data_IF_381854484094
#
_entry.id   IF_381854484094
#
_cell.length_a   1.000
_cell.length_b   1.000
_cell.length_c   1.000
_cell.angle_alpha   90.00
_cell.angle_beta   90.00
_cell.angle_gamma   90.00
#
_symmetry.space_group_name_H-M   'P 1'
#
loop_
_entity.id
_entity.type
_entity.pdbx_description
1 polymer ?
#
# COMPACT_ATOMS: atom_id res chain seq x y z
N UNK A 1 -20.45 -22.93 -20.46
CA UNK A 1 -19.89 -22.46 -22.17
C UNK A 1 -19.50 -21.43 -22.14
N UNK A 2 -18.58 -20.45 -22.99
CA UNK A 2 -18.47 -19.22 -22.42
C UNK A 2 -19.81 -17.95 -23.57
N UNK A 3 -20.38 -17.73 -23.64
CA UNK A 3 -20.95 -16.95 -24.28
C UNK A 3 -20.69 -15.97 -25.58
N UNK A 4 -19.83 -15.53 -25.60
CA UNK A 4 -19.10 -14.79 -26.87
C UNK A 4 -17.77 -15.06 -28.01
N UNK A 5 -17.83 -14.31 -28.67
CA UNK A 5 -17.03 -14.96 -29.71
C UNK A 5 -15.37 -14.53 -29.40
N UNK A 6 -15.15 -13.68 -28.38
CA UNK A 6 -13.84 -13.20 -27.67
C UNK A 6 -13.31 -14.67 -27.08
N UNK A 7 -13.96 -14.69 -26.61
CA UNK A 7 -13.18 -16.55 -25.26
C UNK A 7 -13.17 -17.38 -26.21
N UNK A 8 -13.57 -17.51 -27.35
CA UNK A 8 -13.30 -18.67 -28.57
C UNK A 8 -11.85 -18.66 -29.15
N UNK A 9 -11.96 -17.25 -29.20
CA UNK A 9 -10.45 -16.62 -30.01
C UNK A 9 -9.40 -16.81 -28.78
N UNK A 10 -9.47 -16.92 -27.55
CA UNK A 10 -8.51 -16.82 -26.65
C UNK A 10 -7.75 -18.39 -26.35
N UNK A 11 -6.89 -18.60 -27.12
CA UNK A 11 -5.99 -19.62 -27.34
C UNK A 11 -5.49 -20.64 -26.13
N UNK A 12 -5.14 -19.40 -24.48
CA UNK A 12 -4.83 -20.36 -23.35
C UNK A 12 -6.17 -20.76 -22.88
N UNK A 13 -7.28 -19.96 -23.27
CA UNK A 13 -8.39 -20.40 -22.82
C UNK A 13 -9.08 -21.86 -23.29
N UNK A 14 -8.57 -21.95 -24.40
CA UNK A 14 -8.82 -23.72 -25.20
C UNK A 14 -7.82 -24.84 -24.50
N UNK A 15 -6.35 -23.91 -24.79
CA UNK A 15 -5.65 -25.11 -24.23
C UNK A 15 -5.77 -25.48 -22.69
N UNK A 16 -6.32 -24.39 -22.05
CA UNK A 16 -6.94 -24.43 -20.40
C UNK A 16 -7.47 -25.63 -20.34
N UNK A 17 -8.61 -26.05 -21.65
CA UNK A 17 -9.83 -27.10 -21.51
C UNK A 17 -8.95 -28.07 -21.72
N UNK A 18 -8.73 -27.96 -23.01
CA UNK A 18 -7.45 -29.43 -24.02
C UNK A 18 -6.86 -30.34 -22.88
N UNK A 19 -5.90 -29.31 -21.62
CA UNK A 19 -4.89 -29.65 -20.87
C UNK A 19 -5.74 -30.21 -19.65
N UNK A 20 -6.81 -29.95 -19.34
CA UNK A 20 -7.68 -30.02 -17.83
C UNK A 20 -7.12 -28.97 -16.86
N UNK A 21 -6.60 -27.53 -17.21
CA UNK A 21 -7.14 -27.00 -16.48
C UNK A 21 -7.97 -25.89 -15.93
N UNK A 22 -8.17 -25.49 -14.94
CA UNK A 22 -8.85 -24.55 -14.42
C UNK A 22 -8.91 -23.38 -15.25
N UNK A 23 -8.44 -22.90 -14.97
CA UNK A 23 -8.33 -21.32 -15.88
C UNK A 23 -6.78 -21.43 -16.80
N UNK A 24 -7.33 -20.36 -17.43
CA UNK A 24 -6.31 -20.27 -18.48
C UNK A 24 -5.36 -19.52 -17.51
N UNK A 25 -4.95 -19.05 -16.19
CA UNK A 25 -4.01 -18.46 -15.25
C UNK A 25 -3.11 -19.37 -15.25
N UNK A 26 -2.96 -21.13 -15.68
CA UNK A 26 -2.55 -21.60 -15.45
C UNK A 26 -1.09 -21.57 -16.24
N UNK A 27 -1.16 -21.08 -17.32
CA UNK A 27 0.17 -20.78 -18.45
C UNK A 27 0.79 -19.85 -17.84
N UNK A 28 0.18 -18.63 -16.94
CA UNK A 28 0.83 -17.77 -16.57
C UNK A 28 2.18 -18.51 -15.33
N UNK A 29 1.70 -18.60 -14.86
CA UNK A 29 2.59 -19.76 -13.67
C UNK A 29 3.74 -20.51 -14.23
N UNK A 30 3.05 -21.19 -15.54
CA UNK A 30 4.20 -21.90 -16.54
C UNK A 30 5.65 -21.27 -16.75
N UNK A 31 4.99 -19.83 -17.87
CA UNK A 31 5.64 -19.06 -18.48
C UNK A 31 6.71 -18.68 -16.78
N UNK A 32 6.14 -18.21 -16.39
CA UNK A 32 6.82 -17.48 -15.01
C UNK A 32 8.06 -18.56 -14.49
N UNK A 33 7.97 -19.62 -13.95
CA UNK A 33 8.72 -20.29 -14.31
C UNK A 33 9.96 -21.03 -14.86
N UNK A 34 9.24 -21.06 -16.86
CA UNK A 34 10.48 -21.20 -17.45
C UNK A 34 11.25 -20.08 -17.83
N UNK A 35 10.92 -19.41 -17.04
CA UNK A 35 11.81 -17.92 -17.10
C UNK A 35 13.00 -17.70 -15.58
N UNK A 36 12.35 -18.02 -14.55
CA UNK A 36 12.40 -17.49 -13.41
C UNK A 36 13.00 -18.83 -12.25
N UNK A 37 12.60 -19.82 -13.18
CA UNK A 37 12.99 -21.20 -12.48
C UNK A 37 12.45 -21.48 -10.81
N UNK A 38 11.47 -21.21 -10.79
CA UNK A 38 10.84 -20.83 -9.75
C UNK A 38 10.56 -22.63 -8.63
N UNK A 39 10.38 -23.17 -9.47
CA UNK A 39 10.34 -24.27 -9.20
C UNK A 39 11.70 -25.15 -8.28
N UNK A 40 12.41 -24.47 -8.72
CA UNK A 40 14.14 -25.47 -8.46
C UNK A 40 13.67 -25.53 -6.66
N UNK A 41 14.34 -26.87 -6.42
CA UNK A 41 14.56 -26.95 -4.96
C UNK A 41 13.37 -26.65 -4.08
N UNK A 42 12.33 -26.65 -4.77
CA UNK A 42 11.09 -26.34 -3.97
C UNK A 42 10.22 -27.63 -3.70
N UNK A 43 9.80 -27.79 -2.14
CA UNK A 43 9.27 -28.78 -1.79
C UNK A 43 7.97 -28.67 -0.67
N UNK A 44 7.12 -27.19 -0.30
CA UNK A 44 6.82 -26.63 0.73
C UNK A 44 6.70 -25.56 -0.40
N UNK A 45 5.02 -25.25 -0.83
CA UNK A 45 4.20 -23.69 -1.46
C UNK A 45 2.72 -23.82 -1.00
N UNK A 46 3.11 -21.93 -1.03
CA UNK A 46 1.43 -22.05 -0.65
C UNK A 46 0.95 -20.91 -1.84
N UNK A 47 -0.21 -21.58 -1.90
CA UNK A 47 -0.82 -20.71 -3.01
C UNK A 47 -2.09 -19.67 -2.50
N UNK A 48 -1.86 -18.20 -2.09
CA UNK A 48 -2.93 -17.49 -1.83
C UNK A 48 -4.19 -17.07 -2.75
N UNK A 49 -4.83 -16.47 -2.47
CA UNK A 49 -5.92 -16.19 -3.24
C UNK A 49 -6.19 -17.38 -4.35
N UNK A 50 -6.35 -18.62 -4.04
CA UNK A 50 -5.81 -19.64 -4.88
C UNK A 50 -7.42 -20.01 -5.53
N UNK A 51 -8.84 -19.40 -5.53
CA UNK A 51 -9.90 -19.74 -6.21
C UNK A 51 -9.82 -19.49 -7.70
N UNK A 52 -10.23 -20.58 -8.48
CA UNK A 52 -10.23 -21.91 -8.48
C UNK A 52 -9.72 -23.02 -8.25
N UNK A 53 -8.46 -22.64 -7.72
CA UNK A 53 -7.33 -23.63 -7.84
C UNK A 53 -6.67 -24.05 -9.21
N UNK A 54 -6.39 -23.14 -10.43
CA UNK A 54 -5.69 -23.16 -11.01
C UNK A 54 -3.74 -22.96 -11.20
N UNK A 55 -3.90 -22.34 -10.30
CA UNK A 55 -2.20 -22.45 -9.81
C UNK A 55 -1.49 -23.36 -9.08
N UNK A 56 -2.68 -23.62 -8.45
CA UNK A 56 -2.33 -24.96 -7.47
C UNK A 56 -2.43 -26.13 -8.05
N UNK A 57 -3.12 -26.58 -9.37
CA UNK A 57 -2.95 -27.57 -9.87
C UNK A 57 -1.52 -27.47 -10.41
N UNK A 58 -0.90 -25.87 -11.32
CA UNK A 58 0.74 -26.57 -11.71
C UNK A 58 1.51 -26.57 -10.58
N UNK A 59 1.19 -26.27 -9.14
CA UNK A 59 2.12 -26.14 -8.56
C UNK A 59 1.81 -28.10 -7.68
N UNK A 60 0.92 -29.12 -7.89
CA UNK A 60 0.85 -30.12 -7.88
C UNK A 60 1.37 -31.08 -8.31
N UNK A 61 1.26 -30.55 -9.62
CA UNK A 61 2.11 -31.16 -11.30
C UNK A 61 3.37 -31.02 -11.09
N UNK A 62 4.17 -29.82 -11.16
CA UNK A 62 5.28 -29.84 -11.10
C UNK A 62 6.20 -29.81 -9.65
N UNK A 63 6.04 -29.69 -9.15
CA UNK A 63 6.27 -30.67 -7.22
C UNK A 63 6.85 -31.38 -7.55
N UNK A 64 5.55 -32.44 -7.77
CA UNK A 64 5.28 -33.59 -7.90
C UNK A 64 6.28 -34.54 -9.09
N UNK A 65 6.65 -33.83 -10.36
CA UNK A 65 7.44 -34.22 -11.50
C UNK A 65 9.06 -34.11 -10.92
N UNK A 66 9.42 -32.98 -10.05
CA UNK A 66 10.61 -32.44 -9.42
C UNK A 66 10.62 -33.53 -8.71
N UNK A 67 9.94 -33.92 -7.57
CA UNK A 67 9.96 -35.15 -6.78
C UNK A 67 10.38 -36.42 -6.98
N UNK A 68 9.84 -36.73 -8.45
CA UNK A 68 9.72 -37.99 -8.90
C UNK A 68 11.49 -37.76 -9.37
N UNK A 69 12.17 -36.99 -10.02
CA UNK A 69 13.34 -37.11 -10.83
C UNK A 69 14.28 -36.85 -9.53
N UNK A 70 13.83 -36.23 -8.29
CA UNK A 70 14.50 -36.25 -7.18
C UNK A 70 14.59 -37.90 -6.49
N UNK A 71 13.71 -38.26 -6.42
CA UNK A 71 13.69 -39.77 -6.36
C UNK A 71 14.70 -40.61 -6.27
N UNK A 72 15.06 -40.16 -7.92
CA UNK A 72 15.84 -41.42 -8.80
C UNK A 72 17.25 -40.52 -8.50
N UNK A 73 17.50 -39.98 -8.00
CA UNK A 73 19.06 -39.38 -7.60
C UNK A 73 19.38 -39.48 -6.10
N UNK A 74 18.53 -39.50 -5.40
CA UNK A 74 18.69 -40.01 -3.72
C UNK A 74 17.33 -39.84 -3.03
N UNK A 75 17.44 -40.24 -2.10
CA UNK A 75 16.24 -39.79 -0.52
C UNK A 75 15.70 -38.51 -0.83
N UNK A 76 14.58 -38.68 -0.97
CA UNK A 76 13.33 -37.02 -1.45
C UNK A 76 12.16 -37.12 -0.58
N UNK A 77 11.71 -35.65 0.06
CA UNK A 77 10.21 -35.93 0.72
C UNK A 77 9.38 -35.72 -0.43
N UNK A 78 8.11 -35.96 -0.26
CA UNK A 78 6.88 -35.44 -1.08
C UNK A 78 6.29 -34.06 -0.94
N UNK A 79 6.12 -33.66 -1.96
CA UNK A 79 5.85 -31.78 -1.74
C UNK A 79 4.27 -31.63 -1.18
N UNK A 80 4.49 -30.35 -0.15
CA UNK A 80 3.54 -30.02 0.54
C UNK A 80 3.33 -28.81 0.16
N UNK A 81 1.85 -28.92 -0.62
CA UNK A 81 1.07 -27.26 -0.96
C UNK A 81 -0.41 -27.38 -0.15
N UNK A 82 -0.26 -26.29 0.52
CA UNK A 82 -1.50 -25.25 0.63
C UNK A 82 -2.06 -23.99 0.23
N UNK A 83 -3.28 -24.45 0.03
CA UNK A 83 -3.95 -22.99 -0.93
C UNK A 83 -5.11 -22.45 0.25
N UNK A 84 -4.81 -21.40 0.26
CA UNK A 84 -5.80 -20.46 0.77
C UNK A 84 -6.40 -19.26 -0.36
N UNK A 85 -8.13 -19.50 0.10
CA UNK A 85 -8.60 -18.57 -0.35
C UNK A 85 -10.05 -18.24 0.48
N UNK A 86 -10.54 -17.33 0.18
CA UNK A 86 -12.04 -16.89 1.02
C UNK A 86 -13.08 -17.72 0.08
N UNK A 87 -12.71 -17.87 -0.50
CA UNK A 87 -13.93 -18.75 -1.52
C UNK A 87 -13.64 -20.34 -0.90
N UNK A 88 -14.83 -21.12 -1.30
CA UNK A 88 -14.27 -22.45 -1.03
C UNK A 88 -13.90 -23.02 -2.50
N UNK A 89 -13.27 -23.88 -2.49
CA UNK A 89 -12.34 -24.58 -3.77
C UNK A 89 -12.76 -25.83 -3.91
N UNK A 90 -12.93 -26.60 -5.07
CA UNK A 90 -13.27 -28.24 -5.04
C UNK A 90 -11.73 -28.65 -5.14
N UNK A 91 -12.02 -29.91 -4.57
CA UNK A 91 -10.43 -30.42 -4.05
C UNK A 91 -10.10 -30.61 -5.16
N UNK A 92 -8.29 -30.76 -4.91
CA UNK A 92 -7.41 -30.96 -5.46
C UNK A 92 -6.37 -32.07 -4.99
N UNK A 93 -6.00 -33.28 -5.49
CA UNK A 93 -5.16 -33.79 -5.25
C UNK A 93 -3.77 -33.29 -4.57
N UNK A 94 -3.29 -34.21 -3.52
CA UNK A 94 -2.14 -33.46 -3.33
C UNK A 94 -2.27 -31.98 -2.76
N UNK A 95 -3.18 -31.20 -2.81
CA UNK A 95 -3.11 -30.49 -2.48
C UNK A 95 -4.19 -29.94 -0.71
N UNK A 96 -3.73 -29.45 -0.12
CA UNK A 96 -4.00 -29.33 1.40
C UNK A 96 -5.03 -27.79 1.02
N UNK A 97 -6.36 -27.96 1.15
CA UNK A 97 -6.83 -26.40 1.14
C UNK A 97 -7.26 -25.70 2.35
N UNK A 98 -7.45 -24.29 2.53
CA UNK A 98 -7.62 -23.78 3.95
C UNK A 98 -8.87 -22.85 2.95
N UNK A 99 -9.89 -22.44 3.89
CA UNK A 99 -10.81 -21.32 3.93
C UNK A 99 -10.51 -20.21 4.93
N UNK A 100 -9.60 -19.63 4.58
CA UNK A 100 -9.09 -18.41 5.34
C UNK A 100 -8.82 -17.18 4.60
N UNK A 101 -9.02 -16.26 5.87
CA UNK A 101 -8.91 -14.95 5.07
C UNK A 101 -7.18 -14.21 4.89
N UNK A 102 -6.17 -14.02 4.27
CA UNK A 102 -5.20 -14.37 4.43
C UNK A 102 -4.21 -12.77 5.11
N UNK A 103 -5.11 -11.77 5.65
CA UNK A 103 -5.09 -10.56 6.68
C UNK A 103 -5.26 -11.08 8.49
N UNK A 104 -6.03 -12.43 8.23
CA UNK A 104 -5.79 -13.04 9.85
C UNK A 104 -4.62 -13.99 10.21
N UNK A 105 -4.09 -13.63 11.41
CA UNK A 105 -2.96 -14.27 11.92
C UNK A 105 -3.18 -15.90 11.93
N UNK A 106 -4.76 -15.67 12.30
CA UNK A 106 -4.87 -17.51 12.90
C UNK A 106 -5.19 -18.03 11.36
N UNK A 107 -4.98 -17.66 10.25
CA UNK A 107 -4.50 -18.77 8.89
C UNK A 107 -3.24 -18.70 8.49
N UNK A 108 -1.91 -17.61 8.92
CA UNK A 108 -0.94 -17.59 8.83
C UNK A 108 -0.57 -19.46 9.89
N UNK A 109 -0.85 -19.15 10.56
CA UNK A 109 -0.30 -20.26 12.03
C UNK A 109 -0.76 -21.72 11.60
N UNK A 110 -2.04 -21.59 10.88
CA UNK A 110 -3.01 -22.91 10.36
C UNK A 110 -1.73 -23.51 9.03
N UNK A 111 -1.29 -22.46 8.16
CA UNK A 111 -0.20 -22.91 7.15
C UNK A 111 0.98 -23.69 7.71
N UNK A 112 1.21 -22.55 8.82
CA UNK A 112 2.73 -22.95 9.21
C UNK A 112 2.69 -24.47 10.12
N UNK A 113 1.46 -25.25 10.69
CA UNK A 113 0.71 -26.07 11.24
C UNK A 113 0.98 -27.19 10.06
N UNK A 114 0.42 -27.36 8.65
CA UNK A 114 0.23 -28.10 8.23
C UNK A 114 1.60 -28.06 7.39
N UNK A 115 2.91 -27.02 7.50
CA UNK A 115 4.41 -27.40 7.38
C UNK A 115 5.28 -28.13 8.28
N UNK A 116 4.37 -28.47 9.81
CA UNK A 116 4.98 -29.52 10.93
C UNK A 116 6.04 -28.21 11.35
N UNK A 117 4.76 -27.06 11.20
CA UNK A 117 5.73 -26.05 12.38
C UNK A 117 7.03 -25.74 11.41
N UNK A 118 7.39 -25.48 10.49
CA UNK A 118 8.16 -25.28 9.02
C UNK A 118 7.91 -24.50 8.47
N UNK A 119 8.90 -23.63 7.79
CA UNK A 119 8.28 -22.66 6.56
C UNK A 119 8.19 -23.37 4.94
N UNK A 120 7.73 -21.98 4.15
CA UNK A 120 7.36 -22.93 2.83
C UNK A 120 8.95 -22.25 2.29
N UNK A 121 8.74 -22.70 0.99
CA UNK A 121 10.08 -21.87 0.20
C UNK A 121 9.38 -21.33 -1.30
N UNK A 122 8.62 -21.48 -0.83
CA UNK A 122 7.46 -20.47 -2.58
C UNK A 122 5.95 -20.05 -1.72
N UNK A 123 5.97 -19.15 -2.00
CA UNK A 123 4.84 -18.39 -1.85
C UNK A 123 4.31 -17.93 -3.04
N UNK A 124 3.15 -17.87 -3.32
CA UNK A 124 2.64 -17.31 -4.59
C UNK A 124 1.39 -16.97 -4.93
N UNK A 125 0.88 -15.36 -5.49
CA UNK A 125 -0.22 -15.15 -5.84
C UNK A 125 -1.27 -14.60 -6.67
N UNK A 126 -1.91 -15.52 -7.78
CA UNK A 126 -2.68 -14.73 -8.53
C UNK A 126 -3.60 -13.78 -8.21
N UNK A 127 -3.86 -13.22 -7.00
CA UNK A 127 -5.17 -12.63 -6.49
C UNK A 127 -5.67 -11.48 -6.92
N UNK A 128 -6.75 -11.40 -7.60
CA UNK A 128 -7.27 -10.08 -8.05
C UNK A 128 -8.17 -9.43 -7.55
N UNK A 129 -8.93 -8.54 -7.15
CA UNK A 129 -10.34 -7.72 -6.84
C UNK A 129 -11.25 -8.01 -8.19
N UNK A 130 -12.53 -7.77 -7.80
CA UNK A 130 -13.32 -7.64 -9.11
C UNK A 130 -13.07 -6.06 -9.80
N UNK A 131 -12.66 -6.27 -10.99
CA UNK A 131 -12.78 -5.00 -11.91
C UNK A 131 -13.79 -3.94 -11.80
N UNK A 132 -13.22 -2.70 -11.10
CA UNK A 132 -15.09 -1.80 -11.45
C UNK A 132 -14.73 -1.50 -12.79
N UNK A 133 -13.69 -1.11 -13.33
CA UNK A 133 -13.47 0.02 -14.59
C UNK A 133 -12.85 1.08 -14.08
N UNK A 134 -13.18 1.29 -13.03
CA UNK A 134 -12.00 2.66 -12.24
C UNK A 134 -10.51 2.30 -12.34
N UNK A 135 -10.15 2.31 -13.11
CA UNK A 135 -8.72 2.24 -12.99
C UNK A 135 -7.94 2.36 -11.86
N UNK A 136 -7.83 3.61 -11.08
CA UNK A 136 -7.20 3.91 -10.08
C UNK A 136 -7.83 2.78 -8.90
N UNK A 137 -8.97 3.33 -8.45
CA UNK A 137 -9.60 2.26 -7.43
C UNK A 137 -8.68 0.75 -7.64
N UNK A 138 -8.74 0.28 -9.05
CA UNK A 138 -8.49 -1.30 -8.92
C UNK A 138 -6.97 -1.37 -8.83
N UNK A 139 -6.15 -0.12 -9.16
CA UNK A 139 -5.01 -0.70 -8.66
C UNK A 139 -4.92 -0.73 -7.27
N UNK A 140 -5.36 0.61 -6.61
CA UNK A 140 -5.44 1.05 -4.94
C UNK A 140 -6.04 -0.65 -4.51
N UNK A 141 -6.87 -1.03 -4.96
CA UNK A 141 -7.03 -2.57 -4.28
C UNK A 141 -6.29 -3.16 -4.49
N UNK A 142 -6.11 -3.85 -6.01
CA UNK A 142 -4.41 -4.59 -6.20
C UNK A 142 -3.30 -4.46 -5.47
N UNK A 143 -3.29 -3.25 -4.82
CA UNK A 143 -2.17 -2.89 -4.09
C UNK A 143 -1.79 -3.03 -2.61
N UNK A 144 -3.67 -2.76 -2.16
CA UNK A 144 -3.83 -3.85 -0.50
C UNK A 144 -3.88 -5.14 -0.53
N UNK A 145 -4.08 -5.45 -1.35
CA UNK A 145 -4.35 -7.34 -2.00
C UNK A 145 -2.67 -7.92 -1.77
N UNK A 146 -1.92 -7.43 -2.51
CA UNK A 146 -0.10 -6.95 -2.36
C UNK A 146 0.29 -7.08 -1.21
N UNK A 147 -0.33 -6.09 -0.90
CA UNK A 147 0.58 -5.96 1.06
C UNK A 147 0.14 -6.49 1.73
N UNK A 148 -1.59 -7.07 1.92
CA UNK A 148 -1.62 -8.53 2.64
C UNK A 148 -0.99 -9.60 2.17
N UNK A 149 -0.74 -9.75 1.12
CA UNK A 149 -0.10 -11.38 0.62
C UNK A 149 1.02 -11.34 1.25
N UNK A 150 1.78 -9.90 0.98
CA UNK A 150 3.13 -10.12 1.44
C UNK A 150 3.43 -10.09 2.96
N UNK A 151 2.96 -9.34 3.43
CA UNK A 151 2.44 -9.68 5.05
C UNK A 151 2.29 -10.88 5.44
N UNK A 152 1.42 -11.85 5.17
CA UNK A 152 1.13 -13.05 5.59
C UNK A 152 2.51 -13.84 4.93
N UNK A 153 3.18 -13.49 3.78
CA UNK A 153 4.39 -14.36 3.28
C UNK A 153 5.63 -13.43 4.13
N UNK A 154 5.68 -13.14 5.26
CA UNK A 154 6.50 -12.66 5.97
C UNK A 154 6.76 -13.93 7.26
N UNK A 155 5.43 -13.85 7.65
CA UNK A 155 5.32 -15.36 8.84
C UNK A 155 5.90 -16.59 7.92
N UNK A 156 5.37 -16.81 6.65
CA UNK A 156 5.26 -18.41 6.56
C UNK A 156 6.49 -18.54 5.55
N UNK A 157 7.02 -17.42 4.75
CA UNK A 157 8.00 -17.61 3.69
C UNK A 157 10.00 -17.93 4.72
N UNK A 158 10.52 -18.76 4.19
CA UNK A 158 12.11 -19.14 4.88
C UNK A 158 12.46 -18.44 4.35
N UNK A 159 13.48 -17.66 5.13
CA UNK A 159 14.96 -17.09 4.83
C UNK A 159 15.52 -17.67 3.40
N UNK A 160 15.80 -17.00 2.48
CA UNK A 160 16.16 -17.40 0.59
C UNK A 160 15.01 -18.03 0.16
N UNK A 161 13.15 -17.79 0.70
CA UNK A 161 12.04 -18.43 -0.57
C UNK A 161 12.20 -17.20 -1.32
N UNK A 162 11.18 -17.99 -2.37
CA UNK A 162 10.19 -17.18 -2.99
C UNK A 162 9.13 -16.30 -3.25
N UNK A 163 8.94 -15.63 -3.54
CA UNK A 163 7.81 -14.80 -3.28
C UNK A 163 7.29 -14.06 -4.78
N UNK A 164 6.57 -14.57 -5.48
CA UNK A 164 5.19 -14.44 -6.49
C UNK A 164 4.35 -13.74 -6.51
N UNK A 165 3.76 -12.80 -7.06
CA UNK A 165 2.44 -12.19 -7.14
C UNK A 165 2.22 -11.34 -8.24
N UNK A 166 0.64 -11.07 -8.26
CA UNK A 166 0.02 -10.40 -9.26
C UNK A 166 0.51 -9.18 -8.73
N UNK A 167 0.35 -7.93 -9.76
CA UNK A 167 0.26 -6.58 -9.25
C UNK A 167 -0.25 -6.19 -10.67
N UNK A 168 -0.70 -4.94 -10.61
CA UNK A 168 -1.39 -3.95 -11.82
C UNK A 168 -0.24 -3.16 -11.77
N UNK A 169 0.75 -2.79 -12.91
CA UNK A 169 1.54 -2.15 -13.66
C UNK A 169 1.23 -0.61 -13.58
N UNK A 170 0.92 0.32 -12.81
CA UNK A 170 0.56 2.02 -12.84
C UNK A 170 1.94 2.14 -13.10
N UNK A 171 1.45 4.20 -13.17
CA UNK A 171 2.77 4.92 -13.68
C UNK A 171 3.93 5.29 -12.39
N UNK A 172 3.67 4.57 -11.36
CA UNK A 172 4.35 4.74 -9.90
C UNK A 172 5.12 2.94 -9.54
N UNK A 173 5.11 2.01 -10.43
CA UNK A 173 5.47 0.95 -9.69
C UNK A 173 7.04 0.58 -9.26
N UNK A 174 7.63 1.98 -9.32
CA UNK A 174 8.90 2.34 -8.62
C UNK A 174 8.80 1.94 -7.22
N UNK A 175 7.92 2.85 -6.44
CA UNK A 175 7.83 2.67 -4.82
C UNK A 175 7.46 1.45 -4.65
N UNK A 176 6.74 0.51 -5.43
CA UNK A 176 6.55 -1.20 -4.85
C UNK A 176 7.68 -1.67 -5.38
N UNK A 177 8.59 -1.71 -6.09
CA UNK A 177 9.77 -1.89 -6.37
C UNK A 177 10.67 -1.67 -5.03
N UNK A 178 10.48 -0.67 -4.54
CA UNK A 178 11.61 -0.11 -3.10
C UNK A 178 11.29 -0.86 -2.14
N UNK A 179 9.81 -0.91 -1.76
CA UNK A 179 9.50 -1.71 -0.86
C UNK A 179 9.57 -2.88 -0.58
N UNK A 180 8.87 -3.51 -1.89
CA UNK A 180 9.88 -5.02 -2.03
C UNK A 180 11.57 -5.41 -1.65
N UNK A 181 11.79 -4.26 -2.08
CA UNK A 181 13.49 -4.90 -2.19
C UNK A 181 13.55 -4.27 -0.52
N UNK A 182 13.31 -4.47 0.31
CA UNK A 182 13.16 -4.27 1.94
C UNK A 182 13.68 -5.99 2.18
N UNK A 183 12.57 -6.32 1.58
CA UNK A 183 12.84 -7.79 1.89
C UNK A 183 13.24 -8.83 0.86
N UNK A 184 13.43 -8.26 -0.20
CA UNK A 184 13.89 -8.91 -1.43
C UNK A 184 15.53 -8.57 -2.18
N UNK A 185 16.69 -8.81 -2.03
CA UNK A 185 17.45 -8.48 -2.60
C UNK A 185 17.29 -8.57 -4.03
N UNK A 186 16.67 -9.73 -4.84
CA UNK A 186 16.38 -9.74 -5.69
C UNK A 186 14.73 -9.45 -6.22
N UNK A 187 14.44 -8.64 -6.89
CA UNK A 187 13.25 -8.12 -7.85
C UNK A 187 12.96 -8.00 -9.04
N UNK A 188 11.84 -9.07 -9.92
CA UNK A 188 11.70 -9.10 -11.31
C UNK A 188 10.69 -8.80 -11.40
N UNK A 189 10.20 -7.61 -12.51
CA UNK A 189 8.32 -8.26 -12.77
C UNK A 189 8.69 -8.76 -14.23
N UNK A 190 7.67 -9.38 -14.17
CA UNK A 190 7.01 -10.24 -15.54
C UNK A 190 6.20 -9.56 -16.05
N UNK A 191 5.42 -10.16 -17.53
CA UNK A 191 4.07 -10.18 -18.38
C UNK A 191 4.42 -11.26 -19.10
N UNK A 192 3.67 -12.63 -17.93
CA UNK A 192 3.44 -14.01 -19.71
C UNK A 192 3.41 -13.53 -20.38
N UNK A 193 3.49 -14.13 -21.61
CA UNK A 193 2.73 -14.09 -22.86
C UNK A 193 1.51 -14.43 -23.06
N UNK A 194 0.84 -15.46 -22.06
CA UNK A 194 -0.39 -16.11 -21.61
C UNK A 194 -1.35 -14.52 -21.10
N UNK A 195 -0.77 -13.40 -20.61
CA UNK A 195 -1.02 -12.18 -20.02
C UNK A 195 -1.89 -11.75 -21.30
N UNK A 196 -2.61 -10.68 -21.30
CA UNK A 196 -3.14 -9.76 -22.28
C UNK A 196 -2.23 -9.10 -22.51
N UNK A 197 -1.82 -8.04 -23.72
CA UNK A 197 -1.19 -7.57 -23.80
C UNK A 197 -2.02 -6.10 -23.37
N UNK A 198 -3.28 -5.72 -23.67
CA UNK A 198 -4.07 -5.13 -23.46
C UNK A 198 -4.42 -4.66 -21.98
N UNK A 199 -3.85 -5.79 -21.18
CA UNK A 199 -4.24 -5.52 -19.65
C UNK A 199 -2.90 -5.05 -18.92
N UNK A 200 -3.32 -4.22 -17.96
CA UNK A 200 -2.08 -3.84 -17.19
C UNK A 200 -1.69 -4.83 -15.91
N UNK A 201 -2.01 -5.93 -15.94
CA UNK A 201 -1.62 -7.24 -15.19
C UNK A 201 0.13 -7.27 -15.49
N UNK A 202 0.76 -7.89 -14.25
CA UNK A 202 2.43 -7.91 -14.39
C UNK A 202 2.31 -9.01 -13.18
N UNK A 203 3.67 -9.85 -12.87
CA UNK A 203 3.95 -10.29 -11.85
C UNK A 203 5.17 -10.06 -11.22
N UNK A 204 5.10 -9.67 -10.10
CA UNK A 204 6.55 -9.79 -9.23
C UNK A 204 7.09 -10.88 -8.99
N UNK A 205 8.50 -11.27 -9.27
CA UNK A 205 8.81 -12.32 -9.14
C UNK A 205 9.92 -12.02 -7.75
N UNK A 206 9.82 -11.93 -6.86
CA UNK A 206 11.15 -12.11 -5.30
C UNK A 206 11.69 -12.73 -4.63
N UNK A 207 12.76 -12.71 -5.07
CA UNK A 207 13.77 -14.09 -4.85
C UNK A 207 14.81 -13.64 -3.85
N UNK A 208 15.26 -14.79 -2.76
CA UNK A 208 16.20 -14.74 -1.80
C UNK A 208 15.34 -13.65 -0.44
N UNK A 209 14.52 -14.56 -0.28
CA UNK A 209 14.09 -13.29 1.05
C UNK A 209 14.71 -13.34 2.11
N UNK A 210 14.72 -11.86 2.70
CA UNK A 210 15.95 -11.68 3.71
C UNK A 210 15.43 -9.98 4.29
N UNK A 211 14.17 -10.70 5.11
CA UNK A 211 13.99 -9.44 6.10
C UNK A 211 14.81 -8.59 6.93
N UNK A 212 14.74 -7.22 7.19
CA UNK A 212 15.71 -6.46 7.93
C UNK A 212 16.31 -6.89 9.44
N UNK A 213 17.53 -6.65 9.97
CA UNK A 213 17.65 -7.42 10.75
C UNK A 213 16.84 -6.62 11.94
N UNK A 214 16.23 -7.91 12.97
CA UNK A 214 15.27 -7.66 13.80
C UNK A 214 13.46 -7.28 13.28
N UNK A 215 13.42 -7.34 12.12
CA UNK A 215 12.03 -7.39 11.59
C UNK A 215 10.85 -9.13 12.22
N UNK A 216 9.97 -8.37 13.21
CA UNK A 216 9.03 -8.90 13.63
C UNK A 216 7.89 -8.66 12.29
N UNK A 217 7.57 -10.47 12.25
CA UNK A 217 5.92 -10.13 11.48
C UNK A 217 5.35 -9.78 12.25
N UNK A 218 4.35 -8.73 11.53
CA UNK A 218 3.32 -8.55 12.14
C UNK A 218 2.01 -8.36 11.27
N UNK A 219 0.86 -8.77 12.04
CA UNK A 219 -0.75 -8.69 10.89
C UNK A 219 -0.84 -7.39 10.95
N UNK A 220 0.23 -6.25 11.39
CA UNK A 220 -0.93 -5.30 11.65
C UNK A 220 -1.08 -4.03 10.51
N UNK A 221 -2.39 -4.46 9.96
CA UNK A 221 -3.32 -3.12 9.34
C UNK A 221 -3.09 -2.91 8.14
N UNK A 222 -3.37 -3.92 6.93
CA UNK A 222 -3.83 -3.73 6.01
C UNK A 222 -4.67 -3.07 5.61
N UNK A 223 -4.83 -1.20 4.87
CA UNK A 223 -6.41 -0.29 5.10
C UNK A 223 -7.16 -0.84 4.50
N UNK A 224 -7.92 -2.63 4.95
CA UNK A 224 -8.70 -3.10 4.50
C UNK A 224 -9.39 -3.66 6.37
N UNK A 225 -8.65 -3.33 7.19
CA UNK A 225 -9.12 -3.37 8.19
C UNK A 225 -9.69 -2.60 8.75
N UNK A 226 -10.83 -2.32 9.42
CA UNK A 226 -11.21 -1.48 10.38
C UNK A 226 -10.66 -0.85 11.49
N UNK A 227 -9.88 -1.42 11.91
CA UNK A 227 -8.98 -1.53 13.48
C UNK A 227 -7.92 -0.36 13.30
N UNK A 228 -7.53 0.55 14.06
CA UNK A 228 -6.34 0.91 13.92
C UNK A 228 -5.06 0.64 14.46
N UNK A 229 -4.08 1.23 13.87
CA UNK A 229 -2.92 0.18 14.16
C UNK A 229 -2.40 0.92 15.22
N UNK A 230 -2.16 -0.32 16.24
CA UNK A 230 -1.41 0.29 17.57
C UNK A 230 0.07 0.48 17.53
N UNK A 231 0.44 1.25 16.95
CA UNK A 231 1.91 1.91 16.74
C UNK A 231 3.08 1.74 18.09
N UNK A 232 2.34 1.68 18.90
CA UNK A 232 3.21 1.07 20.99
C UNK A 232 3.61 0.25 20.38
N UNK A 233 2.57 -0.96 19.76
CA UNK A 233 3.78 -2.47 19.44
C UNK A 233 4.83 -2.76 18.75
N UNK A 234 5.02 -1.69 17.75
CA UNK A 234 6.19 -1.57 17.06
C UNK A 234 7.10 -1.47 17.67
N UNK A 235 8.54 -2.15 17.57
CA UNK A 235 9.81 -1.10 17.91
C UNK A 235 10.86 -1.82 17.00
N UNK A 236 11.91 -0.99 17.09
CA UNK A 236 13.06 -0.86 16.07
C UNK A 236 12.96 -0.72 14.19
N UNK A 237 13.15 -1.77 13.52
CA UNK A 237 12.76 -1.73 12.29
C UNK A 237 11.31 -1.84 11.72
N UNK A 238 10.61 -1.85 12.78
CA UNK A 238 8.73 -2.09 12.25
C UNK A 238 8.45 -0.57 13.06
N UNK A 239 8.93 0.14 13.92
CA UNK A 239 8.67 1.59 14.04
C UNK A 239 9.80 2.45 13.18
N UNK A 240 9.64 2.82 12.08
CA UNK A 240 10.42 4.40 11.76
C UNK A 240 9.45 5.17 11.93
N UNK A 241 9.82 6.09 12.64
CA UNK A 241 8.95 7.38 12.39
C UNK A 241 9.93 8.28 11.18
N UNK A 242 8.72 8.33 9.91
CA UNK A 242 9.31 9.24 9.35
C UNK A 242 9.25 10.43 10.08
N UNK A 243 10.32 11.45 10.32
CA UNK A 243 10.02 13.24 10.40
C UNK A 243 9.18 13.67 9.35
N UNK A 244 8.47 14.27 10.09
CA UNK A 244 7.18 15.35 8.88
C UNK A 244 8.27 16.58 9.70
N UNK A 245 8.86 16.65 8.43
CA UNK A 245 9.27 18.85 8.33
C UNK A 245 8.55 19.13 7.59
N UNK A 246 7.72 20.19 8.16
CA UNK A 246 6.81 21.45 7.40
C UNK A 246 8.23 21.92 7.38
N UNK A 247 7.52 22.38 5.05
CA UNK A 247 8.76 23.15 4.79
C UNK A 247 7.98 24.22 4.42
N UNK A 248 8.35 25.63 4.66
CA UNK A 248 7.81 26.60 4.34
C UNK A 248 8.17 27.73 5.63
N UNK A 249 8.40 28.99 5.47
CA UNK A 249 8.37 29.74 6.05
C UNK A 249 6.89 29.95 7.07
N UNK A 250 7.00 29.92 8.54
CA UNK A 250 5.79 30.57 9.04
C UNK A 250 5.20 31.83 9.00
N UNK A 251 5.79 32.46 8.52
CA UNK A 251 5.58 34.03 7.83
C UNK A 251 4.29 34.06 6.60
N UNK A 252 4.80 32.65 5.80
CA UNK A 252 3.90 32.38 4.55
C UNK A 252 2.26 32.18 4.59
N UNK A 253 1.32 32.66 3.63
CA UNK A 253 -0.05 33.05 4.02
C UNK A 253 0.00 31.21 3.75
N UNK A 254 -1.01 30.43 4.65
CA UNK A 254 -2.20 29.67 4.90
C UNK A 254 -2.82 29.28 3.59
N UNK A 255 -2.57 28.31 3.44
CA UNK A 255 -3.55 28.19 1.55
C UNK A 255 -5.09 27.86 2.20
N UNK A 256 -5.26 27.27 3.53
CA UNK A 256 -6.57 27.13 3.79
C UNK A 256 -7.16 28.26 4.47
N UNK A 257 -6.12 29.51 4.66
CA UNK A 257 -6.85 30.75 5.05
C UNK A 257 -7.68 31.30 3.88
N UNK A 258 -8.24 33.06 3.64
CA UNK A 258 -8.78 33.38 2.99
C UNK A 258 -7.71 34.48 3.62
N UNK A 259 -7.14 35.74 2.44
CA UNK A 259 -6.29 36.45 2.93
C UNK A 259 -7.22 38.13 1.57
N UNK A 260 -6.85 39.52 2.75
CA UNK A 260 -7.47 40.59 1.87
C UNK A 260 -6.52 40.20 0.64
N UNK A 261 -7.44 40.69 -0.52
CA UNK A 261 -7.02 40.95 -1.76
C UNK A 261 -5.52 41.78 -1.73
N UNK A 262 -5.55 42.95 -1.04
CA UNK A 262 -4.37 43.71 -1.02
C UNK A 262 -3.67 43.13 0.03
N UNK A 263 -2.70 42.27 0.02
CA UNK A 263 -2.06 41.16 1.16
C UNK A 263 -0.28 42.09 0.60
N UNK A 264 0.19 42.30 2.02
CA UNK A 264 1.46 42.77 2.10
C UNK A 264 2.22 43.83 1.67
N UNK A 265 0.23 44.98 1.77
CA UNK A 265 0.93 46.00 1.15
C UNK A 265 0.72 46.01 -0.55
N UNK A 266 0.83 44.95 -1.61
CA UNK A 266 0.99 45.10 -3.08
C UNK A 266 -1.07 45.53 -3.14
N UNK A 267 -1.05 46.47 -4.41
CA UNK A 267 -2.47 46.39 -4.78
C UNK A 267 -2.42 45.36 -5.51
N UNK A 268 -3.71 44.45 -5.29
CA UNK A 268 -4.22 43.55 -6.09
C UNK A 268 -4.54 43.79 -7.95
N UNK A 269 -4.04 43.32 -8.52
CA UNK A 269 -4.02 43.43 -9.62
C UNK A 269 -4.64 41.92 -10.18
N UNK A 270 -5.82 41.89 -10.50
CA UNK A 270 -6.35 41.07 -11.46
C UNK A 270 -5.61 40.46 -12.76
N UNK A 271 -5.21 39.34 -12.76
CA UNK A 271 -4.90 39.03 -14.12
C UNK A 271 -5.07 37.48 -14.75
N UNK A 272 -6.14 38.11 -15.93
CA UNK A 272 -6.46 37.04 -17.22
C UNK A 272 -5.42 35.44 -16.57
N UNK A 273 -6.28 34.33 -16.02
CA UNK A 273 -5.35 33.10 -15.89
C UNK A 273 -4.73 32.93 -17.26
N UNK A 274 -2.99 32.57 -17.37
CA UNK A 274 -2.65 32.33 -18.79
C UNK A 274 -2.68 31.42 -19.65
N UNK A 275 -3.67 30.37 -18.91
CA UNK A 275 -4.27 29.69 -19.74
C UNK A 275 -5.85 29.17 -19.36
N UNK A 276 -6.94 29.88 -19.96
CA UNK A 276 -8.47 29.51 -19.39
C UNK A 276 -8.63 27.69 -20.01
N UNK A 277 -9.57 27.41 -18.89
CA UNK A 277 -9.69 25.78 -19.23
C UNK A 277 -10.46 25.37 -20.12
N UNK A 278 -10.21 24.61 -21.05
CA UNK A 278 -10.45 24.39 -22.38
C UNK A 278 -12.06 23.95 -22.45
N UNK A 279 -12.59 23.16 -21.47
CA UNK A 279 -14.12 23.50 -21.32
C UNK A 279 -14.19 23.19 -19.77
N UNK A 280 -14.79 24.70 -19.34
CA UNK A 280 -15.01 25.07 -17.79
C UNK A 280 -16.04 24.42 -17.35
N UNK A 281 -15.59 23.88 -16.06
CA UNK A 281 -16.92 23.06 -15.80
C UNK A 281 -18.28 23.95 -15.16
N UNK A 282 -18.29 25.54 -15.44
CA UNK A 282 -19.41 26.02 -15.60
C UNK A 282 -19.87 26.20 -16.73
N UNK A 283 -19.11 26.09 -17.69
CA UNK A 283 -19.99 26.15 -19.40
C UNK A 283 -21.10 26.04 -19.34
N UNK A 284 -22.03 24.72 -18.67
CA UNK A 284 -23.20 24.60 -18.44
C UNK A 284 -24.43 25.44 -17.72
N UNK A 285 -24.00 26.00 -16.27
CA UNK A 285 -24.35 26.85 -16.29
C UNK A 285 -24.31 28.32 -16.92
N UNK A 286 -23.62 28.91 -17.78
CA UNK A 286 -23.59 30.08 -18.21
C UNK A 286 -24.54 29.87 -19.56
N UNK A 287 -24.42 28.72 -20.17
CA UNK A 287 -25.24 28.49 -21.51
C UNK A 287 -26.72 28.00 -21.08
N UNK A 288 -27.34 27.48 -19.76
CA UNK A 288 -28.26 27.84 -19.01
C UNK A 288 -28.49 29.33 -18.83
N UNK A 289 -27.54 30.23 -17.88
CA UNK A 289 -28.32 31.58 -17.31
C UNK A 289 -28.56 32.32 -18.83
N UNK A 290 -27.60 32.04 -20.15
CA UNK A 290 -27.71 32.63 -21.87
C UNK A 290 -29.31 32.48 -21.58
N UNK A 291 -29.80 31.09 -21.91
CA UNK A 291 -30.89 31.06 -22.21
C UNK A 291 -31.83 31.51 -21.42
N UNK A 292 -31.15 31.47 -20.08
CA UNK A 292 -32.73 32.23 -19.31
C UNK A 292 -32.86 33.62 -19.60
N UNK A 293 -32.10 34.39 -20.04
CA UNK A 293 -31.27 35.40 -20.36
C UNK A 293 -32.62 35.67 -21.99
N UNK A 294 -32.28 34.97 -22.71
CA UNK A 294 -32.66 35.65 -24.20
C UNK A 294 -34.50 34.75 -24.02
N UNK A 295 -34.65 33.86 -23.09
CA UNK A 295 -35.82 33.71 -23.16
C UNK A 295 -36.70 35.02 -22.35
N UNK A 296 -36.23 35.72 -21.22
CA UNK A 296 -36.55 36.54 -20.93
C UNK A 296 -36.71 37.81 -21.47
N UNK A 297 -35.87 37.72 -22.42
CA UNK A 297 -35.73 38.95 -23.26
C UNK A 297 -36.80 38.31 -25.06
N UNK A 298 -37.03 37.32 -24.97
CA UNK A 298 -38.19 37.09 -26.04
C UNK A 298 -39.73 37.06 -25.28
N UNK A 299 -40.18 37.16 -23.85
CA UNK A 299 -41.31 37.17 -22.91
C UNK A 299 -41.65 38.68 -22.81
N UNK A 300 -40.84 39.54 -23.27
CA UNK A 300 -41.43 41.04 -23.33
C UNK A 300 -41.35 41.97 -24.03
N UNK A 301 -42.97 42.26 -24.35
CA UNK A 301 -43.12 43.66 -25.27
C UNK A 301 -42.82 44.78 -23.91
N UNK A 302 -41.71 45.30 -24.44
CA UNK A 302 -41.61 46.64 -24.34
C UNK A 302 -41.84 47.47 -22.69
N UNK A 303 -41.13 47.33 -21.63
CA UNK A 303 -40.70 48.30 -20.71
C UNK A 303 -39.27 48.60 -20.53
N UNK A 304 -38.58 49.39 -20.81
CA UNK A 304 -37.60 49.79 -20.29
C UNK A 304 -37.12 49.91 -18.90
N UNK A 305 -36.10 49.47 -18.32
CA UNK A 305 -35.16 48.97 -17.19
C UNK A 305 -33.93 49.84 -17.05
N UNK A 306 -33.76 50.47 -17.95
CA UNK A 306 -33.16 51.95 -16.83
C UNK A 306 -33.39 52.25 -15.91
N UNK A 307 -32.69 51.90 -14.44
CA UNK A 307 -33.17 51.99 -13.07
C UNK A 307 -34.03 51.67 -12.44
N UNK A 308 -33.61 50.47 -12.24
CA UNK A 308 -34.41 50.39 -10.66
C UNK A 308 -33.11 50.23 -9.54
N UNK A 309 -33.73 51.43 -8.79
CA UNK A 309 -33.22 51.69 -7.21
C UNK A 309 -32.55 50.47 -6.60
N UNK A 310 -30.91 50.85 -5.97
CA UNK A 310 -30.38 50.34 -4.92
C UNK A 310 -30.89 49.95 -3.88
N UNK A 311 -32.11 51.21 -3.46
CA UNK A 311 -32.49 51.06 -1.94
C UNK A 311 -33.83 49.95 -2.06
N UNK A 312 -34.23 49.34 -3.30
CA UNK A 312 -35.46 48.39 -3.07
C UNK A 312 -35.14 47.06 -2.36
N UNK A 313 -33.68 46.71 -3.00
CA UNK A 313 -32.91 45.45 -2.59
C UNK A 313 -32.43 45.15 -0.88
N UNK A 314 -32.36 46.57 -0.32
CA UNK A 314 -32.13 46.52 0.72
C UNK A 314 -33.29 46.14 1.68
N UNK A 315 -34.49 46.54 1.54
CA UNK A 315 -35.39 46.10 2.44
C UNK A 315 -36.34 45.27 1.87
N UNK A 316 -36.39 44.35 1.02
CA UNK A 316 -36.50 43.16 0.93
C UNK A 316 -36.02 41.93 1.72
N UNK A 317 -34.95 41.98 2.36
CA UNK A 317 -34.19 40.82 2.85
C UNK A 317 -34.10 41.25 4.04
N UNK A 318 -35.41 42.17 4.74
CA UNK A 318 -35.53 42.20 6.12
C UNK A 318 -36.61 41.43 6.81
N UNK A 319 -37.44 40.50 5.93
CA UNK A 319 -38.74 40.17 5.82
C UNK A 319 -38.13 38.45 5.35
N UNK A 320 -37.41 37.65 5.30
CA UNK A 320 -37.27 36.08 5.55
C UNK A 320 -36.00 35.91 6.31
N UNK A 321 -36.27 36.38 7.70
CA UNK A 321 -34.94 35.77 8.65
C UNK A 321 -34.94 34.33 8.13
N UNK A 322 -33.56 34.21 8.82
CA UNK A 322 -32.53 33.11 9.27
C UNK A 322 -33.62 32.22 10.52
N UNK A 323 -34.47 32.82 11.10
CA UNK A 323 -34.94 32.32 12.32
C UNK A 323 -36.01 31.22 11.53
N UNK A 324 -36.63 30.86 10.59
CA UNK A 324 -37.52 29.78 10.05
C UNK A 324 -36.80 28.37 9.75
N UNK A 325 -35.34 28.47 9.40
CA UNK A 325 -34.40 27.44 9.07
C UNK A 325 -33.99 26.68 10.70
N UNK A 326 -33.86 27.50 11.60
CA UNK A 326 -33.10 27.04 12.73
C UNK A 326 -34.59 25.67 13.52
N UNK A 327 -35.91 26.39 13.09
CA UNK A 327 -37.23 25.76 13.76
C UNK A 327 -37.39 24.10 12.98
N UNK A 328 -36.57 23.85 12.03
CA UNK A 328 -36.60 22.43 11.31
C UNK A 328 -35.65 21.45 11.93
N UNK A 329 -34.91 21.47 12.17
CA UNK A 329 -33.36 20.40 12.82
C UNK A 329 -33.59 20.33 14.14
N UNK A 330 -34.87 19.82 14.82
CA UNK A 330 -34.70 18.92 16.18
C UNK A 330 -35.95 17.77 15.85
N UNK A 331 -35.31 16.76 15.79
CA UNK A 331 -35.64 15.48 16.56
C UNK A 331 -35.73 15.26 17.54
N UNK A 332 -36.16 14.37 18.21
CA UNK A 332 -36.73 14.24 19.73
C UNK A 332 -36.01 13.54 20.86
N UNK A 333 -35.32 13.77 21.32
CA UNK A 333 -35.60 12.75 22.96
C UNK A 333 -36.16 13.01 24.03
N UNK A 334 -37.12 12.20 24.31
CA UNK A 334 -37.87 11.67 25.57
C UNK A 334 -36.68 11.83 26.35
N UNK A 335 -36.72 11.69 27.65
CA UNK A 335 -37.36 11.47 28.99
C UNK A 335 -36.43 11.80 29.92
N UNK A 336 -37.18 12.48 30.91
CA UNK A 336 -37.09 12.68 32.38
C UNK A 336 -35.90 13.19 33.65
N UNK A 337 -35.83 13.75 34.46
CA UNK A 337 -36.77 14.47 35.07
C UNK A 337 -35.92 15.84 35.61
N UNK A 338 -37.09 16.86 36.21
CA UNK A 338 -37.32 17.26 37.19
C UNK A 338 -36.40 18.03 37.71
N UNK A 339 -36.00 20.02 38.03
CA UNK A 339 -36.56 20.68 38.84
C UNK A 339 -36.22 22.55 38.35
N UNK A 340 -37.52 22.81 38.63
CA UNK A 340 -37.70 24.49 38.36
C UNK A 340 -37.66 25.01 39.88
N UNK A 341 -37.93 26.43 39.66
CA UNK A 341 -37.45 27.82 39.22
C UNK A 341 -37.20 28.65 40.11
N UNK A 342 -36.39 29.79 39.16
CA UNK A 342 -36.63 31.34 39.46
C UNK A 342 -35.37 32.04 39.33
N UNK A 343 -35.52 33.01 38.71
CA UNK A 343 -36.96 34.38 38.00
C UNK A 343 -35.76 35.28 38.10
N UNK A 344 -36.26 36.04 36.52
CA UNK A 344 -36.10 37.65 36.48
C UNK A 344 -34.80 38.61 36.51
N UNK A 345 -34.34 39.44 35.73
CA UNK A 345 -35.12 41.09 35.11
C UNK A 345 -34.06 41.29 33.44
N UNK A 346 -34.64 42.00 32.98
CA UNK A 346 -33.73 42.62 31.76
C UNK A 346 -33.35 43.50 32.75
N UNK A 347 -32.33 44.83 32.21
CA UNK A 347 -32.11 45.45 31.52
C UNK A 347 -30.64 45.93 30.95
N UNK A 348 -31.11 47.49 30.27
CA UNK A 348 -30.19 47.65 28.81
C UNK A 348 -28.45 48.45 29.09
N UNK A 349 -28.54 48.65 27.80
CA UNK A 349 -27.44 49.81 27.01
C UNK A 349 -25.54 49.83 27.62
N UNK A 350 -24.73 49.95 26.69
CA UNK A 350 -23.63 50.68 26.38
C UNK A 350 -22.74 51.02 27.35
N UNK A 351 -20.97 51.30 27.34
CA UNK A 351 -19.99 51.69 27.19
C UNK A 351 -19.15 50.71 27.40
N UNK A 352 -17.67 51.51 26.44
CA UNK A 352 -16.70 50.26 26.51
C UNK A 352 -15.79 50.99 27.57
N UNK A 353 -15.24 49.76 27.82
CA UNK A 353 -13.75 49.17 28.60
C UNK A 353 -13.18 48.03 28.39
N UNK A 354 -11.82 47.45 27.69
CA UNK A 354 -11.06 46.36 28.26
C UNK A 354 -11.17 45.47 29.44
N UNK A 355 -11.10 44.21 29.00
CA UNK A 355 -10.47 43.22 29.73
C UNK A 355 -9.85 42.20 28.38
N UNK A 356 -8.66 41.68 28.90
CA UNK A 356 -8.20 40.77 28.24
C UNK A 356 -7.65 39.55 29.20
N UNK A 357 -7.55 38.52 28.61
CA UNK A 357 -7.56 36.86 29.68
C UNK A 357 -8.84 36.35 30.06
N UNK A 358 -9.53 34.91 30.29
CA UNK A 358 -9.15 34.03 30.14
C UNK A 358 -10.18 33.19 29.59
N UNK A 359 -9.91 32.35 28.25
CA UNK A 359 -10.69 31.20 28.21
C UNK A 359 -10.21 30.06 26.95
N UNK A 360 -8.30 29.90 26.94
CA UNK A 360 -8.07 28.72 26.45
C UNK A 360 -7.00 27.61 27.11
N UNK A 361 -7.29 27.63 28.52
CA UNK A 361 -6.20 27.21 29.94
C UNK A 361 -7.14 26.14 30.42
N UNK A 362 -8.23 25.74 29.78
CA UNK A 362 -8.96 24.51 29.85
C UNK A 362 -8.84 23.21 28.83
N UNK A 363 -8.35 22.83 27.46
CA UNK A 363 -7.83 22.25 26.76
C UNK A 363 -6.76 21.37 27.07
N UNK A 364 -5.54 21.86 27.50
CA UNK A 364 -4.29 21.04 27.88
C UNK A 364 -4.41 20.46 29.21
N UNK A 365 -4.49 19.33 29.90
CA UNK A 365 -4.31 18.57 31.10
C UNK A 365 -4.23 17.14 31.03
N UNK A 366 -3.41 16.53 30.41
CA UNK A 366 -3.02 15.25 30.61
C UNK A 366 -1.92 15.16 32.04
N UNK A 367 -2.75 14.66 32.98
CA UNK A 367 -1.70 14.54 34.36
C UNK A 367 -0.66 13.77 34.14
N UNK A 368 0.42 14.60 34.53
CA UNK A 368 2.00 14.16 34.72
C UNK A 368 2.08 14.53 36.10
N UNK A 369 1.65 13.33 36.92
CA UNK A 369 2.37 12.96 38.33
C UNK A 369 2.10 11.39 38.81
N UNK A 370 3.36 11.41 38.30
CA UNK A 370 4.07 10.48 39.42
C UNK A 370 4.82 9.16 38.85
N UNK A 371 6.34 9.81 39.07
CA UNK A 371 7.70 9.51 38.46
C UNK A 371 8.50 10.68 39.17
N UNK A 372 8.83 10.30 40.79
CA UNK A 372 9.29 10.96 41.25
C UNK A 372 11.17 10.43 41.12
N UNK A 373 11.82 10.94 40.63
CA UNK A 373 13.24 11.01 40.07
C UNK A 373 14.11 12.27 40.49
N UNK A 374 14.89 12.18 41.51
CA UNK A 374 15.57 12.99 42.75
C UNK A 374 16.97 13.43 41.97
N UNK A 375 17.17 14.34 41.17
CA UNK A 375 18.24 15.40 40.71
C UNK A 375 19.24 15.70 41.60
N UNK A 376 20.01 15.62 42.50
CA UNK A 376 20.71 16.47 43.04
C UNK A 376 21.53 15.59 43.82
N UNK A 377 22.48 15.60 43.14
CA UNK A 377 24.26 15.37 43.78
C UNK A 377 25.26 15.07 42.45
N UNK A 378 25.56 15.71 42.03
CA UNK A 378 27.39 15.98 42.12
C UNK A 378 27.94 16.79 40.99
N UNK A 379 29.24 17.78 41.55
CA UNK A 379 29.54 18.81 40.86
C UNK A 379 30.86 18.12 40.60
N UNK A 380 31.43 18.18 39.06
CA UNK A 380 32.77 18.42 38.46
C UNK A 380 32.83 19.80 37.57
N UNK A 381 33.50 20.25 37.87
CA UNK A 381 33.86 21.08 36.55
C UNK A 381 34.69 20.03 35.52
N UNK A 382 34.18 20.75 34.62
CA UNK A 382 35.40 20.53 33.25
C UNK A 382 35.24 21.92 32.16
N UNK A 383 35.76 22.90 31.97
CA UNK A 383 35.73 23.53 31.06
C UNK A 383 36.02 23.20 29.61
N UNK A 384 35.12 23.42 28.63
CA UNK A 384 35.29 23.08 27.19
C UNK A 384 35.87 24.34 26.83
N UNK A 385 36.78 23.93 25.85
CA UNK A 385 37.46 25.24 25.16
C UNK A 385 36.90 24.98 23.78
N UNK A 386 36.22 25.94 23.16
CA UNK A 386 36.17 26.21 21.33
C UNK A 386 37.64 25.50 20.90
N UNK A 387 37.09 24.92 19.55
CA UNK A 387 38.32 25.26 18.34
C UNK A 387 36.75 23.99 17.23
N UNK A 388 36.88 25.24 16.11
CA UNK A 388 36.24 24.43 15.05
C UNK A 388 36.85 23.77 14.13
N UNK A 389 35.92 23.11 13.25
CA UNK A 389 36.11 22.80 12.02
C UNK A 389 35.19 22.07 11.25
N UNK A 390 35.30 22.32 10.08
CA UNK A 390 33.97 22.06 8.77
C UNK A 390 34.03 20.86 8.27
N UNK A 391 33.38 20.03 7.44
CA UNK A 391 33.56 19.00 6.87
C UNK A 391 32.58 19.02 5.77
N UNK A 392 32.93 19.38 4.52
CA UNK A 392 32.69 19.23 3.52
C UNK A 392 33.59 18.59 2.40
N UNK A 393 32.85 17.52 1.56
CA UNK A 393 33.81 16.60 0.62
C UNK A 393 33.62 14.89 1.09
N UNK A 394 33.62 14.13 0.21
CA UNK A 394 33.72 12.98 -0.11
C UNK A 394 32.64 11.99 -0.10
N UNK A 395 32.00 11.48 -1.02
CA UNK A 395 32.29 10.36 -2.08
C UNK A 395 31.56 10.39 -3.30
N UNK A 396 32.25 10.42 -4.33
CA UNK A 396 31.67 10.04 -6.31
C UNK A 396 32.57 9.15 -6.29
N UNK A 397 32.49 8.02 -7.07
CA UNK A 397 32.53 7.10 -7.77
C UNK A 397 33.33 5.80 -7.02
N UNK A 398 32.60 4.37 -7.36
CA UNK A 398 33.03 4.03 -8.77
C UNK A 398 31.98 2.63 -9.10
N UNK A 399 31.57 2.56 -10.13
CA UNK A 399 31.31 1.46 -10.82
C UNK A 399 32.17 0.68 -12.09
N UNK A 400 33.07 -0.56 -12.07
CA UNK A 400 33.12 -1.49 -12.88
C UNK A 400 32.60 -2.88 -12.77
N UNK A 401 32.25 -3.44 -14.07
CA UNK A 401 31.80 -4.87 -14.66
C UNK A 401 32.82 -5.37 -15.20
N UNK A 402 33.01 -6.92 -15.55
CA UNK A 402 33.84 -7.87 -16.07
C UNK A 402 32.89 -8.91 -16.63
N UNK A 403 33.17 -9.06 -18.07
CA UNK A 403 32.90 -9.79 -19.57
C UNK A 403 34.05 -10.95 -20.00
N UNK A 404 34.23 -11.72 -19.77
CA UNK A 404 35.29 -12.53 -20.49
C UNK A 404 35.61 -12.57 -21.72
N UNK A 405 36.96 -13.03 -22.43
CA UNK A 405 37.41 -14.17 -23.13
C UNK A 405 38.96 -14.07 -23.54
N UNK A 406 39.19 -15.23 -23.61
CA UNK A 406 40.37 -16.03 -24.23
C UNK A 406 41.65 -15.52 -24.79
N UNK A 407 42.74 -16.61 -24.12
CA UNK A 407 43.68 -17.50 -25.03
C UNK A 407 45.14 -17.83 -24.55
N UNK A 408 44.43 -18.98 -24.55
CA UNK A 408 46.09 -19.94 -24.93
C UNK A 408 47.93 -19.34 -24.59
N UNK A 409 48.38 -20.08 -23.30
CA UNK A 409 49.14 -21.01 -23.79
C UNK A 409 50.27 -21.55 -22.70
N UNK A 410 50.18 -22.97 -22.52
CA UNK A 410 50.93 -23.39 -21.66
C UNK A 410 52.66 -23.52 -22.30
N UNK A 411 53.66 -24.26 -21.49
CA UNK A 411 53.76 -25.50 -20.38
C UNK A 411 55.01 -25.41 -20.39
N UNK A 412 54.76 -26.26 -18.90
CA UNK A 412 56.08 -26.90 -18.44
C UNK A 412 56.90 -26.47 -17.12
N UNK A 413 57.34 -27.14 -15.98
CA UNK A 413 58.08 -27.78 -15.71
C UNK A 413 58.06 -28.52 -14.66
N UNK A 414 58.91 -29.69 -14.30
CA UNK A 414 58.49 -30.32 -13.15
C UNK A 414 59.37 -30.35 -12.06
N UNK A 415 59.21 -30.95 -10.70
CA UNK A 415 60.15 -31.69 -9.80
C UNK A 415 59.11 -32.07 -9.24
N UNK A 416 59.63 -33.53 -8.67
CA UNK A 416 59.42 -34.47 -7.80
C UNK A 416 59.92 -34.35 -6.35
N UNK A 417 59.45 -34.73 -4.82
CA UNK A 417 60.11 -35.22 -3.71
C UNK A 417 58.71 -35.44 -2.76
N UNK A 418 58.21 -37.00 -2.81
CA UNK A 418 59.03 -38.57 -1.75
C UNK A 418 58.99 -38.50 -0.51
N UNK A 419 58.59 -39.41 -0.13
CA UNK A 419 58.28 -40.20 1.13
C UNK A 419 57.36 -39.52 2.31
N UNK A 420 56.96 -40.26 3.20
CA UNK A 420 57.09 -41.84 2.87
C UNK A 420 55.54 -42.69 3.77
N UNK A 421 54.92 -43.58 3.13
CA UNK A 421 54.20 -44.51 4.01
C UNK A 421 54.86 -45.06 5.13
N UNK A 422 53.65 -45.13 6.35
CA UNK A 422 53.00 -46.51 6.18
C UNK A 422 51.98 -47.26 6.95
N UNK A 423 51.19 -48.10 6.44
CA UNK A 423 50.30 -48.98 7.25
C UNK A 423 50.39 -49.58 8.65
N UNK A 424 49.07 -50.11 8.97
CA UNK A 424 48.17 -51.11 8.65
C UNK A 424 46.94 -51.07 9.75
N UNK A 425 46.02 -51.93 9.34
CA UNK A 425 45.08 -53.39 10.22
C UNK A 425 44.27 -52.50 11.09
N UNK A 426 42.80 -52.86 10.65
CA UNK A 426 42.20 -53.79 10.52
C UNK A 426 41.08 -54.74 11.34
N UNK A 427 39.64 -54.78 11.52
CA UNK A 427 39.33 -55.51 11.99
C UNK A 427 38.10 -54.83 12.67
N UNK A 428 36.47 -55.42 11.49
CA UNK A 428 35.33 -56.68 11.93
C UNK A 428 35.37 -56.47 13.67
N UNK A 429 33.97 -56.11 13.71
CA UNK A 429 33.22 -57.12 14.49
C UNK A 429 31.52 -56.20 13.90
#
# INVERSE_FOLDING_TARGET
MGKTSKDKRDIYYRKAKEEGWRARSAFKLLQIDSECHIFDGVSKAVDLCAAPGSWSQVLARKLNENYKEALKKGPASPPKIVAVDLQAMAPLEGVIQLQGDITNTSTAEQIIAHFDNTRADLVVCDGAPDVTGLHDMDIFIQSQLLLAALNIATHILRSGGTFVAKIFRAKDVTLLYAQLRIFFPYVYCTKPSSSRNSSIEAFVVCKDYSPPEGYKPNMLNPWLTDEPCNFNQLTGVNRVIVPFIVCGDLSQPDSDMSYPLNYEGKEYKYHEPVQAPIAPPYEEALLKNRKKAEENASASNYTDFSEIDIEMAIENESESSISKIKQSLVIPVCNDSDNKPSTVTKTTQNDDDEIVVDALQNLYQLDISDCNIDFNKTNANVTIEHESESLSSEIQRVFIVPRDDDSDNEPSTSAKIAYNESKSNEKRD
#
